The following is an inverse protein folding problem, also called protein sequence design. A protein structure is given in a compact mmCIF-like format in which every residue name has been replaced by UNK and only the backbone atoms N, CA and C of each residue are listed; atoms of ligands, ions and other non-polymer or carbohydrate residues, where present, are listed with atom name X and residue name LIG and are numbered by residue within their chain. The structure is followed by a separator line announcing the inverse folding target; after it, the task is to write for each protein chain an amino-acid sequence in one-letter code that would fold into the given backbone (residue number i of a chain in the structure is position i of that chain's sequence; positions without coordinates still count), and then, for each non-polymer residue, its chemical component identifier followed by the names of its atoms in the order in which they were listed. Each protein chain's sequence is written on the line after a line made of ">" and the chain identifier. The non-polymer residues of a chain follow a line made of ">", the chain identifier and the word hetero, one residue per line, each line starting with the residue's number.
data_IF_544412666749
#
_entry.id   IF_544412666749
#
_cell.length_a   1.000
_cell.length_b   1.000
_cell.length_c   1.000
_cell.angle_alpha   90.00
_cell.angle_beta   90.00
_cell.angle_gamma   90.00
#
_symmetry.space_group_name_H-M   'P 1'
#
loop_
_entity.id
_entity.type
_entity.pdbx_description
1 polymer ?
#
# COMPACT_ATOMS: atom_id res chain seq x y z
N UNK A 1 -7.76 -4.12 1.16
CA UNK A 1 -7.76 -2.98 0.69
C UNK A 1 -8.36 -2.14 0.79
N UNK A 2 -7.92 -0.92 1.30
CA UNK A 2 -8.58 -0.15 2.02
C UNK A 2 -9.38 0.49 1.30
N UNK A 3 -10.67 1.75 2.09
CA UNK A 3 -11.63 2.50 0.91
C UNK A 3 -10.87 3.39 -0.19
N UNK A 4 -10.02 4.34 0.19
CA UNK A 4 -9.30 4.96 -0.85
C UNK A 4 -9.07 3.98 -2.26
N UNK A 5 -8.63 2.73 -2.02
CA UNK A 5 -8.01 1.82 -3.44
C UNK A 5 -9.45 1.79 -4.08
N UNK A 6 -10.39 1.42 -3.90
CA UNK A 6 -11.68 1.54 -4.05
C UNK A 6 -12.31 3.06 -5.19
N UNK A 7 -12.19 4.04 -4.26
CA UNK A 7 -12.86 5.37 -4.47
C UNK A 7 -11.59 5.51 -6.00
N UNK A 8 -10.25 5.68 -5.94
CA UNK A 8 -9.31 6.01 -6.76
C UNK A 8 -9.82 4.96 -7.93
N UNK A 9 -9.86 3.81 -8.07
CA UNK A 9 -10.26 3.35 -9.34
C UNK A 9 -11.97 3.36 -9.91
N UNK A 10 -12.99 3.93 -8.85
CA UNK A 10 -14.40 4.32 -9.16
C UNK A 10 -13.32 5.65 -9.84
N UNK A 11 -12.78 6.86 -9.73
CA UNK A 11 -12.71 8.13 -9.73
C UNK A 11 -12.15 8.08 -11.52
N UNK A 12 -11.11 7.01 -11.58
CA UNK A 12 -10.65 6.78 -12.78
C UNK A 12 -11.78 6.23 -13.75
N UNK A 13 -12.13 5.36 -13.71
CA UNK A 13 -13.50 4.94 -14.67
C UNK A 13 -14.20 5.49 -14.77
N UNK A 14 -14.88 6.64 -13.99
CA UNK A 14 -15.72 7.86 -14.71
C UNK A 14 -15.06 9.01 -14.61
N UNK A 15 -13.86 8.93 -15.06
CA UNK A 15 -13.23 9.67 -15.81
C UNK A 15 -12.93 9.48 -17.05
N UNK A 16 -12.46 8.01 -17.49
CA UNK A 16 -12.77 7.31 -18.35
C UNK A 16 -13.89 7.21 -19.21
N UNK A 17 -15.47 7.50 -18.30
CA UNK A 17 -16.79 7.99 -19.40
C UNK A 17 -17.51 6.88 -18.45
N UNK A 18 -17.15 5.88 -17.75
CA UNK A 18 -18.09 5.03 -16.90
C UNK A 18 -19.62 5.58 -17.40
N UNK A 19 -19.79 6.84 -16.60
CA UNK A 19 -20.68 7.90 -16.09
C UNK A 19 -21.43 9.12 -17.09
N UNK A 20 -20.49 8.89 -18.29
CA UNK A 20 -20.52 9.87 -19.09
C UNK A 20 -20.06 11.46 -18.89
N UNK A 21 -19.78 12.45 -19.91
CA UNK A 21 -19.22 13.48 -19.72
C UNK A 21 -19.31 14.90 -19.00
N UNK A 22 -20.53 14.26 -18.32
CA UNK A 22 -20.92 15.45 -17.27
C UNK A 22 -20.41 15.00 -15.67
N UNK A 23 -20.09 13.73 -15.70
CA UNK A 23 -19.77 13.34 -13.95
C UNK A 23 -18.26 13.56 -14.54
N UNK A 24 -17.42 12.93 -16.05
CA UNK A 24 -15.95 12.86 -15.83
C UNK A 24 -15.62 14.54 -15.25
N UNK A 25 -16.18 15.80 -15.91
CA UNK A 25 -14.96 17.11 -15.08
C UNK A 25 -15.80 17.19 -13.72
N UNK A 26 -16.69 16.46 -13.24
CA UNK A 26 -16.98 16.90 -11.69
C UNK A 26 -15.60 15.98 -10.97
N UNK A 27 -15.87 14.84 -11.59
CA UNK A 27 -14.96 13.31 -10.33
C UNK A 27 -13.45 13.94 -10.76
N UNK A 28 -12.96 14.40 -11.76
CA UNK A 28 -11.82 14.68 -12.36
C UNK A 28 -11.41 15.68 -11.49
N UNK A 29 -12.24 17.14 -11.43
CA UNK A 29 -11.77 18.63 -10.10
C UNK A 29 -12.08 17.72 -8.54
N UNK A 30 -12.77 16.33 -8.54
CA UNK A 30 -12.35 16.07 -7.11
C UNK A 30 -11.49 14.85 -7.19
N UNK A 31 -11.45 14.76 -8.26
CA UNK A 31 -9.98 13.72 -7.95
C UNK A 31 -8.81 14.73 -7.73
N UNK A 32 -8.49 15.49 -8.29
CA UNK A 32 -7.20 16.58 -7.80
C UNK A 32 -7.38 16.78 -6.98
N UNK A 33 -8.31 17.53 -6.37
CA UNK A 33 -8.80 17.91 -4.98
C UNK A 33 -8.87 17.10 -3.86
N UNK A 34 -8.20 15.97 -4.06
CA UNK A 34 -8.72 14.77 -3.12
C UNK A 34 -7.03 14.20 -3.23
N UNK A 35 -6.57 14.52 -3.86
CA UNK A 35 -4.73 13.57 -4.45
C UNK A 35 -5.34 12.66 -4.85
N UNK A 36 -6.37 11.98 -5.09
CA UNK A 36 -7.13 10.58 -5.74
C UNK A 36 -6.10 9.83 -6.81
N UNK A 37 -4.65 10.23 -6.73
CA UNK A 37 -3.50 9.45 -7.87
C UNK A 37 -2.53 8.66 -7.30
N UNK A 38 -3.50 7.97 -6.45
CA UNK A 38 -2.18 6.68 -6.37
C UNK A 38 -2.74 5.78 -6.80
N UNK A 39 -2.30 4.48 -6.78
CA UNK A 39 -1.57 3.25 -8.08
C UNK A 39 -2.97 2.96 -7.91
N UNK A 40 -4.28 2.63 -7.76
CA UNK A 40 -5.33 2.46 -8.13
C UNK A 40 -6.41 3.32 -8.77
N UNK A 41 -5.22 4.75 -9.10
CA UNK A 41 -6.08 5.25 -10.08
C UNK A 41 -5.62 5.31 -10.97
N UNK A 42 -4.67 3.83 -11.43
CA UNK A 42 -4.41 3.44 -12.94
C UNK A 42 -4.33 1.78 -12.60
N UNK A 43 -5.22 1.29 -13.07
CA UNK A 43 -6.25 0.11 -12.58
C UNK A 43 -5.43 -0.78 -13.89
N UNK A 44 -5.69 -0.20 -14.78
CA UNK A 44 -4.86 -1.46 -16.00
C UNK A 44 -3.35 -1.53 -15.38
N UNK A 45 -2.99 -0.74 -14.96
CA UNK A 45 -1.06 -0.69 -14.85
C UNK A 45 -1.04 -1.58 -13.71
N UNK A 46 -1.92 -1.31 -12.70
CA UNK A 46 -1.98 -2.04 -11.16
C UNK A 46 -2.40 -3.66 -11.68
N UNK A 47 -3.53 -3.50 -12.31
CA UNK A 47 -3.98 -4.69 -12.65
C UNK A 47 -2.75 -5.80 -13.46
N UNK A 48 -1.99 -5.34 -13.99
CA UNK A 48 -1.22 -6.08 -14.82
C UNK A 48 -0.15 -6.09 -13.97
N UNK A 49 0.73 -5.01 -12.89
CA UNK A 49 1.31 -5.37 -11.73
C UNK A 49 1.05 -6.59 -10.86
N UNK A 50 -0.31 -6.70 -10.44
CA UNK A 50 -0.67 -7.36 -9.70
C UNK A 50 -0.73 -9.09 -10.11
N UNK A 51 -1.39 -9.39 -11.81
CA UNK A 51 -0.74 -10.23 -12.56
C UNK A 51 0.71 -10.79 -12.47
N UNK A 52 1.62 -9.74 -13.04
CA UNK A 52 2.67 -10.31 -12.70
C UNK A 52 3.30 -10.59 -11.77
N UNK A 53 3.35 -9.99 -10.47
CA UNK A 53 3.42 -10.46 -9.22
C UNK A 53 3.07 -12.06 -8.77
N UNK A 54 1.70 -12.17 -9.51
CA UNK A 54 1.36 -13.65 -9.35
C UNK A 54 2.35 -14.58 -10.23
N UNK A 55 2.33 -14.34 -10.86
CA UNK A 55 2.96 -14.86 -11.84
C UNK A 55 4.68 -15.71 -11.74
N UNK A 56 5.14 -14.54 -11.09
CA UNK A 56 6.71 -14.65 -10.40
C UNK A 56 6.72 -15.23 -9.29
N UNK A 57 5.23 -14.90 -8.15
CA UNK A 57 5.21 -15.58 -7.20
C UNK A 57 4.95 -17.27 -7.20
N UNK A 58 4.39 -17.89 -8.04
CA UNK A 58 3.58 -18.88 -9.00
C UNK A 58 4.36 -19.57 -9.49
N UNK A 59 6.03 -19.63 -9.63
CA UNK A 59 6.91 -20.14 -10.59
C UNK A 59 6.07 -19.90 -11.82
N UNK A 60 4.83 -19.68 -12.34
CA UNK A 60 4.65 -19.40 -13.92
C UNK A 60 6.18 -18.18 -14.46
N UNK A 61 7.12 -17.91 -14.13
CA UNK A 61 7.56 -17.70 -15.06
C UNK A 61 9.28 -17.78 -14.72
N UNK A 62 9.75 -18.88 -14.17
CA UNK A 62 10.83 -19.95 -13.31
C UNK A 62 10.94 -19.83 -12.12
N UNK A 63 11.92 -20.11 -11.75
CA UNK A 63 11.95 -20.45 -10.46
C UNK A 63 11.44 -19.61 -9.41
N UNK A 64 10.90 -19.07 -8.50
CA UNK A 64 10.53 -18.27 -8.00
C UNK A 64 11.13 -17.96 -6.81
N UNK A 65 11.10 -16.28 -6.54
CA UNK A 65 12.30 -16.02 -5.02
C UNK A 65 11.65 -16.37 -4.23
N UNK A 66 12.34 -16.41 -3.50
CA UNK A 66 12.20 -16.92 -2.02
C UNK A 66 11.07 -15.72 -1.16
N UNK A 67 11.05 -14.16 -1.59
CA UNK A 67 10.83 -13.20 -1.25
C UNK A 67 10.57 -12.14 -2.56
N UNK A 68 9.52 -11.74 -2.72
CA UNK A 68 9.17 -10.68 -3.73
C UNK A 68 9.11 -8.96 -2.66
N UNK A 69 10.00 -8.04 -2.56
CA UNK A 69 10.10 -7.14 -1.87
C UNK A 69 9.50 -5.31 -2.91
N UNK A 70 8.86 -4.96 -2.56
CA UNK A 70 8.12 -3.34 -3.61
C UNK A 70 9.14 -2.21 -2.36
N UNK A 71 10.07 -1.84 -2.97
CA UNK A 71 10.38 -0.82 -2.14
C UNK A 71 10.03 0.61 -2.59
N UNK A 72 8.87 1.05 -1.66
CA UNK A 72 8.31 2.28 -2.19
C UNK A 72 8.72 3.33 -0.91
N UNK A 73 8.55 4.82 -1.23
CA UNK A 73 8.29 6.31 -0.88
C UNK A 73 7.10 6.45 -0.15
N UNK A 74 6.57 7.45 0.69
CA UNK A 74 5.55 8.25 0.93
C UNK A 74 5.68 9.13 1.91
N UNK A 75 4.71 10.04 1.84
CA UNK A 75 4.96 11.12 2.20
C UNK A 75 5.13 11.81 3.80
N UNK A 76 4.42 10.70 4.64
CA UNK A 76 4.07 10.69 5.94
C UNK A 76 4.20 10.02 6.85
N UNK A 77 4.40 8.26 6.13
CA UNK A 77 4.50 7.63 6.77
C UNK A 77 5.14 6.39 6.74
N UNK A 78 5.75 5.26 7.69
CA UNK A 78 6.61 4.20 7.18
C UNK A 78 5.63 2.74 7.43
N UNK A 79 5.52 2.00 6.79
CA UNK A 79 5.46 0.81 7.31
C UNK A 79 5.45 -0.66 6.41
N UNK A 80 5.25 -1.62 6.56
CA UNK A 80 5.65 -2.80 6.01
C UNK A 80 3.93 -3.83 6.42
N UNK A 81 3.55 -4.07 4.84
CA UNK A 81 2.49 -4.30 4.43
C UNK A 81 2.76 -5.62 3.75
N UNK A 82 2.11 -6.93 4.10
CA UNK A 82 2.17 -8.14 3.10
C UNK A 82 1.21 -8.62 2.16
N UNK A 83 1.11 -8.90 1.24
CA UNK A 83 -0.10 -8.92 0.11
C UNK A 83 -0.01 -10.49 0.05
N UNK A 84 -1.13 -10.60 -0.06
CA UNK A 84 -2.58 -11.92 -0.29
C UNK A 84 -3.43 -12.01 -1.48
N UNK A 85 -3.23 -12.96 -2.14
CA UNK A 85 -4.50 -13.13 -2.90
C UNK A 85 -5.55 -13.78 -2.73
N UNK A 86 -6.47 -13.26 -2.98
CA UNK A 86 -7.75 -13.70 -2.37
C UNK A 86 -8.41 -14.49 -2.77
N UNK A 87 -8.10 -15.63 -3.66
CA UNK A 87 -8.76 -16.70 -4.03
C UNK A 87 -7.86 -17.96 -3.19
N UNK A 88 -6.79 -17.70 -2.32
CA UNK A 88 -6.53 -18.25 -1.60
C UNK A 88 -5.03 -19.74 -2.31
N UNK A 89 -5.13 -19.20 -3.41
CA UNK A 89 -3.71 -20.23 -4.37
C UNK A 89 -2.10 -20.22 -3.49
N UNK A 90 -2.09 -21.41 -3.39
CA UNK A 90 -0.73 -21.82 -2.82
C UNK A 90 0.45 -20.91 -3.69
N UNK A 91 1.70 -20.93 -3.17
CA UNK A 91 2.23 -20.23 -3.52
C UNK A 91 4.07 -19.90 -2.71
N UNK A 92 4.80 -19.69 -4.04
CA UNK A 92 6.49 -19.81 -3.18
C UNK A 92 7.08 -19.01 -2.65
N UNK A 93 6.68 -17.56 -2.73
CA UNK A 93 7.13 -16.19 -2.80
C UNK A 93 5.92 -15.68 -1.54
N UNK A 94 6.77 -15.31 -0.65
CA UNK A 94 6.28 -14.02 -0.21
C UNK A 94 6.13 -12.50 -0.98
N UNK A 95 4.97 -12.46 -0.79
CA UNK A 95 5.29 -10.34 -1.55
C UNK A 95 4.79 -9.58 -0.42
N UNK A 96 5.41 -8.44 -0.64
CA UNK A 96 5.97 -7.53 0.65
C UNK A 96 5.58 -5.95 0.32
N UNK A 97 5.09 -4.93 0.67
CA UNK A 97 5.50 -3.89 -0.03
C UNK A 97 6.06 -3.15 1.12
N UNK A 98 7.58 -2.43 0.95
CA UNK A 98 8.14 -1.77 2.48
C UNK A 98 8.39 -0.19 1.77
N UNK A 99 7.73 0.80 2.63
CA UNK A 99 7.54 1.32 2.48
C UNK A 99 8.15 2.56 3.69
N UNK A 100 8.80 3.64 3.05
CA UNK A 100 9.55 4.48 4.26
C UNK A 100 9.94 6.00 3.78
N UNK A 101 8.75 6.62 4.38
CA UNK A 101 8.89 8.58 4.10
C UNK A 101 10.41 9.32 4.32
N UNK A 102 11.11 9.93 3.58
CA UNK A 102 12.87 10.41 3.82
C UNK A 102 12.01 12.03 4.46
N UNK A 103 11.00 12.46 4.68
CA UNK A 103 11.10 14.09 5.32
C UNK A 103 9.66 13.77 6.47
N UNK A 104 9.71 14.95 6.96
CA UNK A 104 8.60 15.16 8.00
C UNK A 104 7.74 15.84 8.11
N UNK A 105 6.62 15.16 7.17
CA UNK A 105 5.38 15.77 7.42
C UNK A 105 4.12 15.30 8.47
N UNK A 106 4.54 16.10 9.38
CA UNK A 106 3.35 16.01 10.86
C UNK A 106 1.90 16.37 10.07
N UNK A 107 0.74 15.21 9.71
CA UNK A 107 -0.30 15.71 9.31
C UNK A 107 -0.84 16.52 10.41
N UNK A 108 -1.40 17.63 10.19
CA UNK A 108 -2.58 18.37 11.17
C UNK A 108 -3.53 17.20 11.68
N UNK A 109 -3.99 17.79 12.74
CA UNK A 109 -5.14 17.00 13.48
C UNK A 109 -6.28 16.67 12.94
N UNK A 110 -6.50 17.78 11.83
CA UNK A 110 -7.99 17.42 10.27
C UNK A 110 -7.59 16.73 9.89
N UNK A 111 -6.11 16.48 8.91
CA UNK A 111 -5.88 15.66 8.31
C UNK A 111 -6.11 14.16 8.71
N UNK A 112 -5.39 13.68 10.14
CA UNK A 112 -6.02 12.32 10.81
C UNK A 112 -7.20 12.20 11.00
N UNK A 113 -8.06 13.21 11.19
CA UNK A 113 -9.42 12.83 11.11
C UNK A 113 -10.12 12.42 10.12
N UNK A 114 -9.57 13.07 8.68
CA UNK A 114 -10.20 12.96 7.46
C UNK A 114 -9.56 11.39 7.12
N UNK A 115 -8.28 11.06 7.29
CA UNK A 115 -8.04 9.58 7.58
C UNK A 115 -8.46 8.66 8.08
N UNK A 116 -8.96 9.03 8.89
CA UNK A 116 -9.81 7.33 10.12
C UNK A 116 -10.93 7.85 9.44
N UNK A 117 -11.82 8.66 8.90
CA UNK A 117 -13.05 8.61 8.01
C UNK A 117 -12.69 7.43 6.93
N UNK A 118 -11.96 8.01 6.13
CA UNK A 118 -11.59 7.44 4.98
C UNK A 118 -11.22 5.79 5.23
N UNK A 119 -10.98 5.88 6.17
CA UNK A 119 -10.63 3.84 6.97
C UNK A 119 -11.48 3.24 7.47
N UNK A 120 -12.90 3.89 7.79
CA UNK A 120 -13.84 3.86 8.38
C UNK A 120 -14.82 2.33 7.21
N UNK A 121 -15.16 1.73 8.34
CA UNK A 121 -16.31 0.67 7.42
C UNK A 121 -16.96 0.41 6.39
N UNK A 122 -18.39 1.89 7.17
CA UNK A 122 -18.88 1.96 5.91
C UNK A 122 -18.61 2.83 4.79
N UNK A 123 -17.40 3.91 4.94
CA UNK A 123 -17.04 4.56 3.95
C UNK A 123 -16.54 3.38 3.04
N UNK A 124 -15.85 2.16 3.26
CA UNK A 124 -15.37 1.24 2.63
C UNK A 124 -15.93 0.41 1.92
N UNK A 125 -17.57 0.19 2.49
CA UNK A 125 -18.71 -0.08 1.35
C UNK A 125 -19.10 0.56 0.43
N UNK A 126 -18.92 1.93 0.85
CA UNK A 126 -19.65 2.92 -0.02
C UNK A 126 -18.41 2.85 -1.36
N UNK A 127 -17.23 3.13 -1.25
CA UNK A 127 -16.08 3.31 -2.35
C UNK A 127 -16.58 1.72 -2.79
N UNK A 128 -16.68 0.32 -2.37
CA UNK A 128 -16.31 -0.74 -2.92
C UNK A 128 -18.27 -0.25 -3.93
N UNK A 129 -19.14 -0.07 -3.58
CA UNK A 129 -20.25 0.09 -4.56
C UNK A 129 -20.05 1.07 -5.29
N UNK A 130 -19.42 2.02 -4.90
CA UNK A 130 -19.39 2.77 -6.25
C UNK A 130 -18.37 2.87 -7.59
N UNK A 131 -17.22 1.75 -6.55
CA UNK A 131 -16.27 1.42 -7.79
C UNK A 131 -17.18 -0.34 -8.99
N UNK A 132 -17.56 -0.81 -8.11
CA UNK A 132 -18.76 -2.07 -8.88
C UNK A 132 -19.85 -1.18 -9.59
N UNK A 133 -20.45 0.00 -9.71
CA UNK A 133 -21.09 0.13 -10.11
C UNK A 133 -20.59 0.95 -11.56
N UNK A 134 -19.20 1.23 -11.28
CA UNK A 134 -18.35 1.89 -12.35
C UNK A 134 -17.75 1.05 -13.38
N UNK A 135 -18.03 -0.92 -13.27
CA UNK A 135 -17.87 -1.63 -13.60
C UNK A 135 -15.80 -1.97 -13.49
N UNK A 136 -15.73 -1.48 -11.99
CA UNK A 136 -14.20 -1.87 -11.54
C UNK A 136 -14.17 -3.68 -11.20
N UNK A 137 -13.20 -3.79 -11.81
CA UNK A 137 -13.17 -5.28 -10.87
C UNK A 137 -12.56 -5.44 -9.42
N UNK A 138 -12.92 -6.09 -8.52
CA UNK A 138 -12.04 -6.84 -7.63
C UNK A 138 -11.24 -7.05 -7.34
N UNK A 139 -10.14 -6.14 -6.67
CA UNK A 139 -8.46 -6.53 -6.99
C UNK A 139 -8.40 -7.74 -6.94
N UNK A 140 -6.63 -8.40 -7.22
CA UNK A 140 -6.54 -10.04 -6.86
C UNK A 140 -6.16 -10.18 -6.14
N UNK A 141 -5.36 -9.12 -6.07
CA UNK A 141 -4.60 -8.70 -4.08
C UNK A 141 -5.04 -7.77 -3.19
N UNK A 142 -4.83 -8.71 -2.00
CA UNK A 142 -5.10 -7.80 -0.59
C UNK A 142 -3.89 -7.23 0.46
N UNK A 143 -3.91 -6.03 0.64
CA UNK A 143 -2.59 -5.56 1.55
C UNK A 143 -3.19 -5.48 2.73
N UNK A 144 -2.13 -6.24 3.74
CA UNK A 144 -2.34 -6.21 5.40
C UNK A 144 -1.14 -5.73 6.22
N UNK A 145 -1.07 -4.88 6.88
CA UNK A 145 -0.21 -3.99 7.75
C UNK A 145 -0.01 -5.51 8.55
N UNK A 146 1.65 -5.16 8.87
CA UNK A 146 2.20 -6.20 9.61
C UNK A 146 2.63 -5.71 10.99
N UNK A 147 1.74 -4.78 11.45
CA UNK A 147 1.59 -4.22 12.75
C UNK A 147 0.45 -3.16 13.15
N UNK A 148 0.16 -2.86 13.97
CA UNK A 148 -0.98 -2.39 14.20
C UNK A 148 -1.56 -0.88 13.98
N UNK A 149 -0.83 -0.16 14.04
CA UNK A 149 -0.38 1.62 12.80
C UNK A 149 0.73 1.61 12.29
N UNK A 150 0.73 2.65 11.20
CA UNK A 150 2.12 3.19 10.91
C UNK A 150 2.99 3.95 11.65
N UNK A 151 4.28 4.05 11.39
CA UNK A 151 5.33 4.81 12.00
C UNK A 151 5.44 6.60 11.34
N UNK A 152 5.03 7.23 12.42
CA UNK A 152 4.92 8.81 11.91
C UNK A 152 6.49 9.38 12.56
N UNK A 153 7.25 10.18 11.51
CA UNK A 153 7.91 11.20 11.89
C UNK A 153 9.50 10.47 11.18
N UNK A 154 10.46 10.82 11.84
CA UNK A 154 12.16 10.54 11.13
C UNK A 154 12.57 9.13 11.23
N UNK A 155 12.46 8.53 10.44
CA UNK A 155 12.80 7.27 10.30
C UNK A 155 13.89 6.74 9.09
N UNK A 156 14.52 5.73 9.59
CA UNK A 156 15.37 4.96 8.91
C UNK A 156 14.41 3.40 8.41
N UNK A 157 14.51 3.16 7.07
CA UNK A 157 14.50 1.41 6.73
C UNK A 157 15.19 1.06 6.39
N UNK A 158 15.38 -0.11 6.47
CA UNK A 158 16.58 -1.33 6.48
C UNK A 158 16.25 -2.41 5.91
N UNK A 159 16.57 -2.71 4.26
CA UNK A 159 16.12 -4.37 3.92
C UNK A 159 17.52 -5.01 4.24
N UNK A 160 17.53 -5.85 4.73
CA UNK A 160 19.13 -6.75 4.66
C UNK A 160 18.40 -8.07 3.86
N UNK A 161 19.12 -8.14 2.81
CA UNK A 161 19.04 -9.30 1.98
C UNK A 161 20.30 -10.70 2.07
N UNK A 162 20.48 -11.79 2.01
CA UNK A 162 21.55 -12.75 2.46
C UNK A 162 20.89 -14.05 1.94
N UNK A 163 21.39 -14.42 0.83
CA UNK A 163 21.15 -15.71 0.05
C UNK A 163 19.90 -15.62 -0.32
N UNK A 164 18.86 -16.55 0.41
CA UNK A 164 17.44 -16.48 0.21
C UNK A 164 16.62 -16.13 1.04
N UNK A 165 17.26 -15.65 2.28
CA UNK A 165 16.59 -14.95 3.44
C UNK A 165 16.74 -13.28 3.78
N UNK A 166 14.94 -12.67 3.85
CA UNK A 166 15.42 -11.13 3.62
C UNK A 166 14.79 -10.62 5.25
N UNK A 167 15.33 -9.42 6.07
CA UNK A 167 15.23 -8.98 7.04
C UNK A 167 14.99 -7.47 6.48
N UNK A 168 13.46 -6.55 6.96
CA UNK A 168 12.76 -5.44 6.86
C UNK A 168 13.01 -4.90 8.88
N UNK A 169 13.61 -3.70 9.15
CA UNK A 169 13.50 -3.01 10.07
C UNK A 169 13.18 -1.82 9.69
N UNK A 170 12.63 -1.01 10.62
CA UNK A 170 12.47 0.23 10.85
C UNK A 170 13.12 1.00 12.57
N UNK A 171 13.94 1.69 12.06
CA UNK A 171 14.44 2.80 13.17
C UNK A 171 14.54 4.12 13.18
N UNK A 172 14.09 4.84 14.32
CA UNK A 172 14.13 5.93 14.88
C UNK A 172 14.78 6.51 15.78
N UNK A 173 15.37 8.17 15.28
CA UNK A 173 16.41 8.79 15.74
C UNK A 173 15.79 9.26 17.24
N UNK A 174 16.16 8.91 18.08
CA UNK A 174 16.58 8.73 19.91
C UNK A 174 17.64 9.88 20.68
N UNK A 175 17.44 9.68 22.16
CA UNK A 175 18.50 10.10 22.61
C UNK A 175 18.95 9.40 23.49
N UNK A 176 19.45 8.58 23.45
CA UNK A 176 20.26 7.40 25.04
C UNK A 176 19.93 8.23 26.18
N UNK A 177 20.57 7.35 27.63
CA UNK A 177 20.49 7.85 28.93
C UNK A 177 21.75 9.18 29.12
N UNK A 178 22.61 8.95 28.53
CA UNK A 178 23.59 10.25 28.35
C UNK A 178 22.76 11.26 26.98
N UNK A 179 22.25 11.45 26.42
CA UNK A 179 21.51 12.22 25.79
C UNK A 179 22.44 12.10 24.14
N UNK A 180 22.74 11.54 23.94
CA UNK A 180 23.92 10.67 22.67
C UNK A 180 22.64 10.11 21.89
N UNK A 181 23.03 10.97 20.23
CA UNK A 181 21.61 10.68 19.28
C UNK A 181 21.84 9.16 19.20
N UNK A 182 21.06 8.25 19.13
CA UNK A 182 20.83 7.10 18.30
C UNK A 182 19.80 6.71 17.80
N UNK A 183 19.92 5.35 16.84
CA UNK A 183 19.14 5.20 16.31
C UNK A 183 18.21 3.65 17.14
N UNK A 184 16.89 4.17 17.53
CA UNK A 184 16.13 2.73 17.85
C UNK A 184 15.11 2.46 17.02
N UNK A 185 15.43 0.90 17.19
CA UNK A 185 14.84 -0.26 16.68
C UNK A 185 13.19 0.36 17.07
N UNK A 186 12.35 0.40 16.13
CA UNK A 186 11.05 0.27 16.10
C UNK A 186 10.24 -0.81 15.69
N UNK A 187 10.90 -1.32 14.57
CA UNK A 187 9.96 -2.84 14.15
C UNK A 187 11.10 -3.21 13.20
N UNK A 188 10.77 -4.81 13.13
CA UNK A 188 11.86 -5.81 12.69
C UNK A 188 10.97 -7.10 12.02
N UNK A 189 11.13 -7.44 11.52
CA UNK A 189 10.13 -8.72 10.29
C UNK A 189 11.00 -9.32 9.81
N UNK A 190 11.11 -10.17 9.90
CA UNK A 190 11.13 -11.55 8.81
C UNK A 190 10.38 -11.21 7.58
N UNK A 191 11.25 -11.49 6.72
CA UNK A 191 10.25 -11.68 5.23
C UNK A 191 10.21 -12.92 4.36
N UNK A 192 10.15 -14.25 5.45
CA UNK A 192 10.44 -15.01 5.07
C UNK A 192 8.86 -15.68 3.90
N UNK A 193 9.62 -16.66 3.19
CA UNK A 193 8.53 -17.12 2.04
C UNK A 193 7.05 -17.62 2.77
N UNK A 194 5.88 -17.95 2.81
CA UNK A 194 4.65 -18.52 2.92
C UNK A 194 5.39 -20.30 3.04
N UNK A 195 5.43 -20.71 3.86
CA UNK A 195 6.12 -22.42 3.61
C UNK A 195 4.72 -22.89 3.86
#
# INVERSE_FOLDING_TARGET
>A
APAIHYLEAWSEAVCDGAWGKRAVHQVEKLRQALDLEHWSAFDRSFVQLTELLHEVASDARGHAPATIVMLSGDVHHAYLAKASFRHGEARKSGIYQAVCSPLRNALSSSERRAMRFAWSAPMALVAKALARAAGVQPPILDWRLMHDEPWFGNQIATLEMRGRSARFRIEKPALDEAGEPVLKEVFESALDSPV
#
